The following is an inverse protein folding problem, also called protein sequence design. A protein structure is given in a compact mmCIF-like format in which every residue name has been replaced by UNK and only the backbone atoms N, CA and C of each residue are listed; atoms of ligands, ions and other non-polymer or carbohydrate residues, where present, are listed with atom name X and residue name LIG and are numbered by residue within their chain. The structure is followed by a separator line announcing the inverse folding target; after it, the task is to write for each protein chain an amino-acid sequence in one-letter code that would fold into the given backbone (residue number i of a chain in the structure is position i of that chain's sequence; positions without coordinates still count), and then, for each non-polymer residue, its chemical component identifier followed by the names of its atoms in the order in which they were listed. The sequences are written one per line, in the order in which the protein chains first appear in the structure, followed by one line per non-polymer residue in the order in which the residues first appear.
data_IF_056378137934
#
_entry.id   IF_056378137934
#
_cell.length_a   1.000
_cell.length_b   1.000
_cell.length_c   1.000
_cell.angle_alpha   90.00
_cell.angle_beta   90.00
_cell.angle_gamma   90.00
#
_symmetry.space_group_name_H-M   'P 1'
#
loop_
_entity.id
_entity.type
_entity.pdbx_description
1 polymer ?
#
# COMPACT_ATOMS: atom_id res chain seq x y z
N UNK A 1 -13.19 -22.42 -5.59
CA UNK A 1 -11.60 -23.80 -5.31
C UNK A 1 -11.25 -22.68 -3.70
N UNK A 2 -10.76 -23.61 -2.80
CA UNK A 2 -10.74 -23.24 -1.34
C UNK A 2 -9.20 -22.72 -1.58
N UNK A 3 -8.84 -21.37 -1.02
CA UNK A 3 -7.44 -20.85 -0.46
C UNK A 3 -6.09 -22.07 -0.59
N UNK A 4 -5.00 -21.62 -0.65
CA UNK A 4 -4.25 -22.74 -0.01
C UNK A 4 -3.66 -22.54 1.03
N UNK A 5 -3.90 -23.51 1.97
CA UNK A 5 -3.55 -23.20 3.75
C UNK A 5 -2.39 -21.76 3.79
N UNK A 6 -1.47 -21.42 2.75
CA UNK A 6 -0.24 -20.53 2.79
C UNK A 6 -0.97 -19.26 2.58
N UNK A 7 -1.78 -19.21 1.45
CA UNK A 7 -2.60 -17.71 1.26
C UNK A 7 -3.30 -17.54 2.24
N UNK A 8 -4.25 -18.59 2.69
CA UNK A 8 -5.53 -18.60 3.74
C UNK A 8 -4.61 -17.64 5.17
N UNK A 9 -3.41 -18.43 5.70
CA UNK A 9 -2.23 -18.14 7.04
C UNK A 9 -1.70 -16.41 6.00
N UNK A 10 -2.04 -15.91 5.30
CA UNK A 10 -1.14 -14.46 4.67
C UNK A 10 -1.83 -13.50 5.16
N UNK A 11 -3.43 -14.01 4.55
CA UNK A 11 -4.49 -12.89 4.77
C UNK A 11 -4.89 -13.22 6.07
N UNK A 12 -5.36 -13.78 7.08
CA UNK A 12 -5.86 -14.03 8.33
C UNK A 12 -4.77 -14.23 9.83
N UNK A 13 -3.83 -14.90 9.48
CA UNK A 13 -2.50 -15.24 10.62
C UNK A 13 -2.49 -14.01 11.72
N UNK A 14 -2.48 -14.13 12.48
CA UNK A 14 -1.54 -13.14 13.73
C UNK A 14 -0.36 -13.16 12.69
N UNK A 15 0.25 -11.53 12.89
CA UNK A 15 1.42 -11.19 12.47
C UNK A 15 2.45 -10.31 13.90
N UNK A 16 3.29 -10.69 13.96
CA UNK A 16 4.34 -9.56 14.58
C UNK A 16 5.11 -8.48 14.46
N UNK A 17 4.70 -7.43 13.88
CA UNK A 17 3.53 -6.47 14.61
C UNK A 17 2.25 -7.09 13.99
N UNK A 18 1.71 -6.68 14.75
CA UNK A 18 -0.19 -7.24 14.34
C UNK A 18 -0.60 -6.20 13.20
N UNK A 19 -1.06 -6.83 12.12
CA UNK A 19 -1.16 -6.96 10.61
C UNK A 19 -2.59 -6.65 10.50
N UNK A 20 -3.42 -5.58 10.47
CA UNK A 20 -4.77 -5.17 9.78
C UNK A 20 -5.27 -5.76 8.98
N UNK A 21 -6.63 -6.38 8.96
CA UNK A 21 -6.99 -7.06 8.07
C UNK A 21 -7.29 -6.44 6.40
N UNK A 22 -7.03 -7.26 5.18
CA UNK A 22 -7.45 -6.53 4.22
C UNK A 22 -8.72 -6.22 4.20
N UNK A 23 -9.31 -5.03 2.87
CA UNK A 23 -10.67 -4.88 3.00
C UNK A 23 -11.22 -6.14 2.55
N UNK A 24 -12.60 -6.51 2.30
CA UNK A 24 -13.27 -8.07 2.27
C UNK A 24 -13.19 -8.44 0.97
N UNK A 25 -13.68 -7.13 0.10
CA UNK A 25 -13.56 -7.75 -1.70
C UNK A 25 -11.94 -7.51 -1.99
N UNK A 26 -11.16 -7.09 -1.70
CA UNK A 26 -10.01 -7.48 -1.74
C UNK A 26 -9.15 -9.07 -1.15
N UNK A 27 -9.87 -9.30 -0.18
CA UNK A 27 -9.47 -10.67 0.62
C UNK A 27 -10.07 -11.46 -0.73
N UNK A 28 -11.58 -11.61 -1.23
CA UNK A 28 -12.11 -12.14 -2.12
C UNK A 28 -11.42 -12.26 -3.46
N UNK A 29 -11.02 -11.27 -3.80
CA UNK A 29 -10.05 -10.84 -5.45
C UNK A 29 -9.18 -11.56 -5.09
N UNK A 30 -8.06 -11.90 -4.00
CA UNK A 30 -7.08 -12.50 -3.83
C UNK A 30 -7.03 -14.01 -4.03
N UNK A 31 -8.01 -14.47 -2.81
CA UNK A 31 -8.27 -15.78 -3.20
C UNK A 31 -9.02 -16.35 -4.29
N UNK A 32 -9.62 -15.37 -4.87
CA UNK A 32 -10.09 -15.78 -6.67
C UNK A 32 -9.15 -16.45 -7.70
N UNK A 33 -8.04 -15.21 -7.53
CA UNK A 33 -6.87 -15.22 -8.28
C UNK A 33 -5.74 -16.64 -7.74
N UNK A 34 -5.87 -17.30 -6.82
CA UNK A 34 -5.23 -17.94 -6.06
C UNK A 34 -3.51 -17.33 -5.62
N UNK A 35 -3.92 -16.02 -5.17
CA UNK A 35 -2.62 -15.21 -5.30
C UNK A 35 -1.37 -15.60 -4.49
N UNK A 36 -0.25 -15.83 -5.00
CA UNK A 36 0.71 -15.95 -4.44
C UNK A 36 1.01 -15.70 -2.65
N UNK A 37 1.01 -16.39 -1.95
CA UNK A 37 1.16 -16.04 -0.45
C UNK A 37 1.84 -15.08 -0.06
N UNK A 38 2.95 -15.12 -0.30
CA UNK A 38 3.79 -13.54 -0.43
C UNK A 38 3.49 -12.67 -0.97
N UNK A 39 2.94 -11.97 -1.83
CA UNK A 39 1.73 -11.17 -2.48
C UNK A 39 0.94 -11.01 -1.20
N UNK A 40 0.16 -11.85 -0.98
CA UNK A 40 -0.72 -11.04 0.31
C UNK A 40 -0.08 -10.93 1.09
N UNK A 41 0.92 -11.28 2.08
CA UNK A 41 1.45 -10.93 3.23
C UNK A 41 2.16 -9.93 2.78
N UNK A 42 2.54 -9.31 2.03
CA UNK A 42 3.00 -7.72 1.53
C UNK A 42 1.87 -6.91 1.02
N UNK A 43 0.73 -7.21 0.57
CA UNK A 43 -0.41 -6.35 0.72
C UNK A 43 -0.53 -5.71 1.86
N UNK A 44 -0.79 -7.03 2.56
CA UNK A 44 -1.47 -6.93 4.21
C UNK A 44 -0.39 -6.08 5.08
N UNK A 45 0.81 -5.95 4.68
CA UNK A 45 1.68 -5.46 5.25
C UNK A 45 1.88 -4.11 5.16
N UNK A 46 1.59 -3.68 3.55
CA UNK A 46 1.41 -2.38 3.26
C UNK A 46 0.12 -1.74 3.54
N UNK A 47 -1.11 -2.70 3.62
CA UNK A 47 -2.60 -2.06 3.93
C UNK A 47 -2.35 -1.77 5.36
N UNK A 48 -1.71 -2.09 6.22
CA UNK A 48 -1.48 -1.94 7.86
C UNK A 48 -0.73 -0.79 7.69
N UNK A 49 0.37 -0.07 7.05
CA UNK A 49 1.08 1.34 7.23
C UNK A 49 0.02 2.53 6.57
N UNK A 50 -0.78 1.74 5.55
CA UNK A 50 -2.17 2.64 5.02
C UNK A 50 -2.87 3.35 6.04
N UNK A 51 -3.25 2.09 6.39
CA UNK A 51 -3.99 2.67 7.91
C UNK A 51 -3.49 3.29 9.02
N UNK A 52 -1.86 3.43 9.07
CA UNK A 52 -1.11 4.07 10.07
C UNK A 52 -1.67 5.79 9.46
N UNK A 53 -1.23 5.46 8.34
CA UNK A 53 -0.91 6.96 7.39
C UNK A 53 -2.42 7.86 8.01
N UNK A 54 -3.42 6.94 7.31
CA UNK A 54 -4.59 7.63 6.89
C UNK A 54 -5.14 7.69 8.50
N UNK A 55 -5.24 6.93 9.19
CA UNK A 55 -5.20 7.60 10.66
C UNK A 55 -4.31 8.69 11.05
N UNK A 56 -3.51 8.92 10.95
CA UNK A 56 -2.35 9.68 11.28
C UNK A 56 -3.25 11.40 10.82
N UNK A 57 -3.37 10.92 9.66
CA UNK A 57 -4.05 12.21 8.76
C UNK A 57 -5.04 13.14 9.06
N UNK A 58 -5.79 12.03 9.23
CA UNK A 58 -7.57 12.40 9.85
C UNK A 58 -7.61 13.12 11.32
N UNK A 59 -6.84 12.48 12.08
CA UNK A 59 -6.74 12.99 13.62
C UNK A 59 -6.07 14.41 13.27
N UNK A 60 -4.59 14.86 12.61
CA UNK A 60 -4.12 15.97 12.92
C UNK A 60 -4.30 16.86 11.57
N UNK A 61 -5.01 16.57 11.28
CA UNK A 61 -5.82 17.24 9.83
C UNK A 61 -7.06 17.21 9.53
N UNK A 62 -8.17 16.78 10.38
CA UNK A 62 -9.57 16.91 9.93
C UNK A 62 -10.48 17.48 8.34
N UNK A 63 -9.38 18.80 8.13
CA UNK A 63 -10.09 19.87 7.49
C UNK A 63 -9.98 18.93 6.09
N UNK A 64 -8.64 17.94 5.74
CA UNK A 64 -8.21 17.63 4.77
C UNK A 64 -9.41 16.59 3.85
N UNK A 65 -9.79 16.86 2.62
CA UNK A 65 -10.61 15.41 2.28
C UNK A 65 -9.94 14.54 1.55
N UNK A 66 -9.47 13.32 1.79
CA UNK A 66 -9.28 12.09 1.97
C UNK A 66 -9.89 11.51 1.97
N UNK A 67 -9.74 10.23 0.41
CA UNK A 67 -10.54 9.49 0.14
C UNK A 67 -10.01 8.05 0.86
N UNK A 68 -10.26 7.93 1.93
CA UNK A 68 -9.78 6.67 2.96
C UNK A 68 -9.94 5.58 2.42
N UNK A 69 -11.62 5.13 1.60
CA UNK A 69 -11.43 3.96 1.56
C UNK A 69 -10.59 4.03 -0.25
N UNK A 70 -10.31 4.55 -0.86
CA UNK A 70 -9.61 4.39 -1.93
C UNK A 70 -7.99 4.50 -1.80
N UNK A 71 -7.82 5.21 -0.86
CA UNK A 71 -6.09 4.87 0.02
C UNK A 71 -5.82 3.56 0.12
N UNK A 72 -6.96 2.83 1.08
CA UNK A 72 -6.85 1.55 1.83
C UNK A 72 -7.19 0.28 0.66
N UNK A 73 -7.42 0.63 -0.57
CA UNK A 73 -8.25 -0.02 -1.27
C UNK A 73 -6.51 -0.38 -2.24
N UNK A 74 -6.16 0.79 -2.74
CA UNK A 74 -5.03 1.30 -3.32
C UNK A 74 -3.73 -0.05 -2.96
N UNK A 75 -3.38 0.44 -1.47
CA UNK A 75 -2.49 -0.15 -0.94
C UNK A 75 -2.70 -1.19 -0.34
N UNK A 76 -4.11 -1.94 -0.60
CA UNK A 76 -4.49 -3.49 -0.65
C UNK A 76 -4.10 -3.99 -1.91
N UNK A 77 -3.91 -3.02 -2.85
CA UNK A 77 -4.00 -3.83 -4.47
C UNK A 77 -3.00 -3.81 -4.95
N UNK A 78 -2.11 -2.79 -4.71
CA UNK A 78 -1.22 -1.94 -5.72
C UNK A 78 -0.16 -3.04 -6.10
N UNK A 79 0.06 -3.83 -6.08
CA UNK A 79 1.12 -5.06 -6.58
C UNK A 79 0.68 -6.17 -7.02
N UNK A 80 -1.16 -5.85 -7.24
CA UNK A 80 -1.90 -7.42 -7.49
C UNK A 80 -1.38 -8.21 -9.12
N UNK A 81 -0.62 -7.29 -9.87
CA UNK A 81 -0.39 -7.49 -11.36
C UNK A 81 0.72 -8.84 -11.02
N UNK A 82 1.23 -9.21 -10.00
CA UNK A 82 2.42 -9.74 -9.31
C UNK A 82 1.62 -10.92 -9.27
N UNK A 83 0.80 -11.42 -9.30
CA UNK A 83 -0.49 -12.40 -9.72
C UNK A 83 -0.14 -12.84 -10.81
N UNK A 84 -0.02 -12.19 -11.66
CA UNK A 84 0.04 -12.17 -13.51
C UNK A 84 1.52 -12.15 -13.80
N UNK A 85 2.25 -11.51 -13.15
CA UNK A 85 3.75 -11.39 -13.66
C UNK A 85 4.69 -12.13 -12.99
N UNK A 86 4.64 -13.02 -11.92
CA UNK A 86 4.64 -14.10 -10.95
C UNK A 86 6.42 -13.71 -10.44
N UNK A 87 7.06 -13.64 -11.25
CA UNK A 87 8.14 -13.53 -11.59
C UNK A 87 8.94 -12.34 -10.82
N UNK A 88 8.02 -11.27 -10.86
CA UNK A 88 8.57 -9.79 -10.33
C UNK A 88 8.46 -9.78 -9.30
N UNK A 89 8.06 -11.05 -8.23
CA UNK A 89 7.59 -11.61 -7.04
C UNK A 89 9.23 -11.24 -6.08
N UNK A 90 10.30 -11.65 -7.02
CA UNK A 90 11.72 -11.86 -6.48
C UNK A 90 12.87 -11.28 -7.36
N UNK A 91 12.38 -10.87 -8.49
CA UNK A 91 13.33 -9.97 -9.54
C UNK A 91 12.78 -8.63 -10.24
N UNK A 92 13.49 -7.96 -10.11
CA UNK A 92 12.97 -6.72 -10.62
C UNK A 92 11.93 -6.58 -11.84
N UNK A 93 11.24 -5.64 -12.00
CA UNK A 93 10.24 -5.55 -12.96
C UNK A 93 9.08 -4.47 -12.40
N UNK A 94 8.23 -4.17 -13.67
CA UNK A 94 7.07 -2.56 -13.71
C UNK A 94 6.36 -3.66 -14.45
N UNK A 95 5.95 -4.90 -15.19
CA UNK A 95 4.82 -5.17 -16.32
C UNK A 95 3.79 -5.13 -14.93
N UNK A 96 3.87 -5.69 -13.83
CA UNK A 96 2.35 -6.26 -12.86
C UNK A 96 2.12 -4.76 -12.44
N UNK A 97 2.37 -3.62 -12.85
CA UNK A 97 1.72 -1.95 -12.96
C UNK A 97 0.13 -2.20 -13.43
N UNK A 98 0.71 -2.39 -15.04
CA UNK A 98 -0.14 -2.02 -15.95
C UNK A 98 -1.02 -3.50 -15.88
N UNK A 99 -0.91 -4.21 -16.07
CA UNK A 99 -1.33 -5.69 -15.94
C UNK A 99 -2.18 -5.59 -14.37
N UNK A 100 -1.85 -5.14 -13.45
CA UNK A 100 -2.17 -5.04 -12.56
C UNK A 100 -3.67 -4.08 -12.40
N UNK A 101 -3.74 -3.02 -12.97
CA UNK A 101 -4.78 -2.06 -13.28
C UNK A 101 -5.80 -2.45 -14.41
N UNK A 102 -5.34 -3.36 -15.60
CA UNK A 102 -6.05 -3.88 -16.30
C UNK A 102 -6.77 -5.14 -15.45
N UNK A 103 -6.29 -5.35 -14.75
CA UNK A 103 -7.03 -6.85 -14.28
C UNK A 103 -8.04 -6.35 -12.88
N UNK A 104 -7.90 -5.16 -12.17
CA UNK A 104 -9.22 -4.54 -11.62
C UNK A 104 -9.96 -4.33 -12.14
N UNK A 105 -9.60 -3.79 -13.24
CA UNK A 105 -10.88 -3.28 -14.58
C UNK A 105 -11.65 -4.14 -15.01
N UNK A 106 -10.97 -5.34 -15.12
CA UNK A 106 -11.93 -6.31 -15.96
C UNK A 106 -12.50 -7.16 -14.75
N UNK A 107 -12.17 -6.51 -13.34
CA UNK A 107 -12.83 -7.42 -12.08
C UNK A 107 -13.96 -6.43 -11.91
N UNK A 108 -14.61 -5.26 -12.57
CA UNK A 108 -15.36 -4.79 -12.68
C UNK A 108 -15.12 -3.56 -11.39
N UNK A 109 -14.06 -3.29 -11.26
CA UNK A 109 -13.67 -2.41 -10.11
C UNK A 109 -13.44 -0.83 -11.19
N UNK A 110 -13.98 0.41 -9.90
CA UNK A 110 -14.11 1.59 -11.35
C UNK A 110 -12.20 2.30 -11.24
N UNK A 111 -12.24 2.77 -12.06
CA UNK A 111 -10.93 3.11 -13.03
C UNK A 111 -10.54 3.93 -12.04
N UNK A 112 -11.01 4.98 -11.12
CA UNK A 112 -10.20 5.68 -10.19
C UNK A 112 -9.51 4.85 -8.80
N UNK A 113 -10.21 3.25 -8.38
CA UNK A 113 -9.13 2.28 -7.67
C UNK A 113 -8.37 1.53 -8.42
N UNK A 114 -8.76 1.44 -9.67
CA UNK A 114 -7.57 0.40 -10.61
C UNK A 114 -6.43 1.68 -10.73
N UNK A 115 -6.31 2.48 -10.68
CA UNK A 115 -5.10 3.42 -10.95
C UNK A 115 -4.03 3.54 -10.03
N UNK A 116 -4.28 2.88 -8.86
CA UNK A 116 -3.03 2.42 -8.14
C UNK A 116 -2.01 1.24 -8.19
N UNK A 117 -2.61 0.68 -9.09
CA UNK A 117 -1.76 -0.56 -9.43
C UNK A 117 -0.84 0.18 -10.35
N UNK A 118 -1.28 0.85 -10.97
CA UNK A 118 -0.29 1.35 -11.78
C UNK A 118 0.40 2.68 -12.07
N UNK A 119 -0.08 3.37 -10.57
CA UNK A 119 0.27 5.00 -10.48
C UNK A 119 1.60 4.78 -9.29
N UNK A 120 1.37 3.68 -8.52
CA UNK A 120 2.11 3.41 -6.80
C UNK A 120 3.64 4.01 -7.09
N UNK A 121 4.42 3.51 -8.37
CA UNK A 121 5.47 3.70 -8.59
C UNK A 121 6.15 4.89 -9.64
N UNK A 122 5.51 5.93 -9.83
CA UNK A 122 5.20 6.75 -10.89
C UNK A 122 4.32 8.19 -10.01
N UNK A 123 5.08 8.33 -8.81
CA UNK A 123 4.34 9.40 -7.82
C UNK A 123 5.08 11.03 -8.46
N UNK A 124 5.64 10.84 -8.99
CA UNK A 124 5.72 12.75 -9.97
C UNK A 124 4.75 12.45 -11.31
N UNK A 125 4.51 11.86 -11.29
CA UNK A 125 3.34 11.97 -12.91
C UNK A 125 2.58 13.37 -12.44
N UNK A 126 1.87 13.87 -13.84
CA UNK A 126 0.66 15.17 -13.73
C UNK A 126 -0.33 14.35 -13.18
N UNK A 127 -0.87 15.01 -12.52
CA UNK A 127 -2.46 14.24 -11.90
C UNK A 127 -2.07 13.56 -10.21
N UNK A 128 -1.34 13.31 -10.06
CA UNK A 128 -1.18 12.66 -8.94
C UNK A 128 -1.73 13.42 -7.24
N UNK A 129 -2.53 12.67 -6.83
CA UNK A 129 -3.56 12.95 -5.79
C UNK A 129 -2.93 12.55 -4.62
N UNK A 130 -3.48 13.43 -3.54
CA UNK A 130 -2.83 13.05 -2.18
C UNK A 130 -3.19 11.68 -1.64
N UNK A 131 -4.15 11.09 -2.22
CA UNK A 131 -4.48 9.74 -2.34
C UNK A 131 -3.20 8.91 -2.58
N UNK A 132 -2.61 9.36 -4.04
CA UNK A 132 -1.77 8.51 -4.63
C UNK A 132 -0.40 8.48 -3.88
N UNK A 133 0.24 10.01 -3.17
CA UNK A 133 1.14 9.97 -2.57
C UNK A 133 1.20 8.78 -1.51
N UNK A 134 -0.36 8.81 -0.76
CA UNK A 134 -0.44 8.29 0.86
C UNK A 134 -0.06 6.55 0.59
N UNK A 135 -0.30 6.23 -0.82
CA UNK A 135 -0.18 4.52 -1.21
C UNK A 135 1.01 3.99 -1.56
N UNK A 136 1.67 5.42 -2.17
CA UNK A 136 3.42 5.33 -3.11
C UNK A 136 3.98 5.81 -1.12
N UNK A 137 3.58 5.78 -0.53
CA UNK A 137 4.35 6.50 0.57
C UNK A 137 3.99 5.09 1.35
N UNK A 138 2.87 4.25 1.57
CA UNK A 138 2.85 3.21 2.06
C UNK A 138 4.02 2.06 1.83
N UNK A 139 3.79 1.80 0.50
CA UNK A 139 4.74 0.99 -0.15
C UNK A 139 6.12 1.34 0.52
N UNK A 140 6.60 2.11 0.44
CA UNK A 140 8.10 2.63 0.91
C UNK A 140 8.77 2.67 2.03
N UNK A 141 7.34 2.78 3.09
CA UNK A 141 7.57 2.76 4.70
C UNK A 141 7.49 1.55 5.18
N UNK A 142 6.56 1.23 4.69
CA UNK A 142 6.36 -0.43 5.11
C UNK A 142 7.75 -0.94 5.91
N UNK A 143 8.84 -1.22 4.96
CA UNK A 143 9.78 -1.33 5.28
C UNK A 143 11.19 -0.99 5.29
N UNK A 144 10.64 0.35 6.14
CA UNK A 144 11.09 1.57 6.56
C UNK A 144 12.30 2.06 5.41
N UNK A 145 11.87 2.07 4.20
CA UNK A 145 12.21 3.51 2.97
C UNK A 145 12.15 4.59 2.99
N UNK A 146 13.08 5.40 3.29
CA UNK A 146 12.81 6.85 3.21
C UNK A 146 13.25 7.23 1.72
N UNK A 147 11.92 8.26 1.51
CA UNK A 147 12.22 8.36 -0.29
C UNK A 147 11.72 9.74 -0.35
N UNK A 148 13.25 10.75 0.16
CA UNK A 148 13.02 11.85 0.25
C UNK A 148 12.02 12.93 -0.65
N UNK A 149 12.09 12.62 -2.40
CA UNK A 149 11.11 12.80 -3.07
C UNK A 149 9.72 13.09 -3.42
N UNK A 150 9.44 12.07 -2.81
CA UNK A 150 8.23 11.43 -2.46
C UNK A 150 7.63 12.30 -1.19
N UNK A 151 8.09 12.01 -0.20
CA UNK A 151 7.86 12.74 1.17
C UNK A 151 7.64 14.28 1.02
N UNK A 152 9.01 14.75 0.44
CA UNK A 152 8.95 16.60 -0.27
C UNK A 152 7.41 16.36 -0.59
N UNK A 153 6.82 16.17 -1.67
CA UNK A 153 5.68 15.85 -2.43
C UNK A 153 4.66 15.66 -1.61
N UNK A 154 4.56 15.05 -0.49
CA UNK A 154 3.63 14.86 0.45
C UNK A 154 3.74 15.99 1.29
N UNK A 155 4.50 16.67 1.70
CA UNK A 155 4.85 17.75 2.53
C UNK A 155 4.08 19.13 1.96
N UNK A 156 4.47 19.08 0.67
CA UNK A 156 3.83 20.22 -0.15
C UNK A 156 2.22 20.14 -0.27
N UNK A 157 2.15 18.92 -0.51
CA UNK A 157 0.83 18.80 -0.27
C UNK A 157 -0.20 19.22 1.06
N UNK A 158 0.43 19.07 1.73
CA UNK A 158 -0.43 19.15 3.62
C UNK A 158 -0.24 20.81 3.97
N UNK A 159 1.24 21.22 3.18
CA UNK A 159 1.14 22.52 3.68
C UNK A 159 0.18 23.61 3.02
N UNK A 160 0.15 23.14 1.80
CA UNK A 160 -1.07 23.59 0.87
C UNK A 160 -2.36 23.56 1.96
N UNK A 161 -2.78 21.94 1.76
CA UNK A 161 -4.19 22.02 2.21
C UNK A 161 -4.67 22.96 3.69
N UNK A 162 -3.41 22.80 4.65
CA UNK A 162 -3.61 23.00 5.91
C UNK A 162 -2.97 24.84 5.83
N UNK A 163 -2.63 25.53 5.65
CA UNK A 163 -1.65 26.63 5.00
C UNK A 163 -0.48 26.75 6.38
N UNK A 164 0.12 25.32 6.92
CA UNK A 164 0.97 25.49 7.62
C UNK A 164 2.08 25.45 6.87
N UNK A 165 3.28 26.13 7.63
CA UNK A 165 4.60 26.18 6.96
C UNK A 165 5.05 24.76 6.78
N UNK A 166 5.99 24.31 5.63
CA UNK A 166 6.25 22.92 5.29
C UNK A 166 7.29 22.74 5.98
N UNK A 167 8.23 23.36 7.18
CA UNK A 167 9.03 22.44 8.00
C UNK A 167 8.19 21.89 9.22
N UNK A 168 7.07 22.42 9.41
CA UNK A 168 6.10 22.10 10.47
C UNK A 168 5.48 20.49 9.97
N UNK A 169 4.90 20.50 8.76
CA UNK A 169 4.55 19.53 8.00
C UNK A 169 5.47 18.12 7.93
N UNK A 170 7.02 18.99 7.72
CA UNK A 170 8.31 18.07 7.54
C UNK A 170 8.13 16.86 8.54
N UNK A 171 8.78 18.01 10.52
CA UNK A 171 8.60 17.82 11.15
C UNK A 171 7.62 16.70 12.19
N UNK A 172 6.47 16.52 11.53
CA UNK A 172 4.99 15.71 12.23
C UNK A 172 5.41 14.39 11.14
N UNK A 173 5.48 14.31 9.84
CA UNK A 173 5.77 13.47 8.84
C UNK A 173 6.79 12.69 9.09
N UNK A 174 8.06 13.10 9.85
CA UNK A 174 9.08 12.22 9.84
C UNK A 174 9.20 11.51 11.10
N UNK A 175 8.48 12.24 12.10
CA UNK A 175 8.16 11.81 13.60
C UNK A 175 7.26 10.32 13.23
N UNK A 176 6.05 10.83 12.93
CA UNK A 176 5.45 9.52 11.77
C UNK A 176 6.02 8.80 10.90
N UNK A 177 6.90 8.97 10.27
CA UNK A 177 7.56 7.61 9.19
C UNK A 177 8.52 6.74 10.44
N UNK A 178 9.17 7.65 11.22
CA UNK A 178 10.52 6.94 12.32
C UNK A 178 9.52 5.95 13.11
N UNK A 179 8.22 6.32 13.57
CA UNK A 179 7.52 5.49 14.12
C UNK A 179 7.19 4.61 13.62
N UNK A 180 6.60 4.88 12.14
CA UNK A 180 6.24 3.24 11.51
C UNK A 180 7.59 2.08 11.11
N UNK A 181 8.39 3.21 10.92
CA UNK A 181 9.63 2.52 10.41
C UNK A 181 10.21 1.49 11.37
N UNK A 182 10.03 1.61 12.94
CA UNK A 182 10.25 0.92 13.69
C UNK A 182 9.43 -0.54 13.76
N UNK A 183 8.32 -0.69 12.95
CA UNK A 183 7.94 -2.01 13.18
C UNK A 183 8.14 -2.40 11.62
N UNK A 184 9.03 -2.05 11.19
CA UNK A 184 9.63 -2.12 9.67
C UNK A 184 10.45 -4.21 9.90
N UNK A 185 11.20 -4.78 10.25
CA UNK A 185 11.98 -6.03 10.74
C UNK A 185 10.82 -6.99 10.72
N UNK A 186 9.65 -6.70 11.49
CA UNK A 186 8.53 -7.53 11.93
C UNK A 186 7.68 -7.26 10.45
N UNK A 187 7.42 -6.52 9.91
CA UNK A 187 6.92 -6.48 8.64
C UNK A 187 7.41 -7.72 7.56
N UNK A 188 8.68 -7.14 7.50
CA UNK A 188 9.74 -8.11 6.48
C UNK A 188 9.63 -9.51 6.98
N UNK A 189 9.97 -10.06 7.98
CA UNK A 189 9.55 -11.40 8.75
C UNK A 189 8.76 -11.77 8.72
N UNK A 190 7.54 -11.53 8.50
CA UNK A 190 6.27 -11.82 8.27
C UNK A 190 6.26 -12.16 6.50
N UNK A 191 6.18 -11.33 5.84
CA UNK A 191 6.61 -11.69 4.70
C UNK A 191 7.35 -12.47 4.39
N UNK A 192 8.35 -12.63 4.71
CA UNK A 192 9.66 -13.75 4.29
C UNK A 192 9.40 -14.96 4.66
N UNK A 193 8.44 -15.08 5.88
CA UNK A 193 7.32 -16.60 6.14
C UNK A 193 6.93 -17.10 5.04
N UNK A 194 6.42 -16.48 3.74
CA UNK A 194 5.47 -16.90 2.94
C UNK A 194 6.33 -17.40 1.87
N UNK A 195 5.84 -18.42 0.94
CA UNK A 195 6.64 -18.84 -0.50
C UNK A 195 5.70 -17.90 -1.68
N UNK A 196 7.04 -17.46 -2.70
CA UNK A 196 6.36 -16.88 -3.31
C UNK A 196 5.78 -17.60 -4.43
N UNK A 197 5.36 -18.60 -4.30
CA UNK A 197 4.60 -19.88 -4.90
C UNK A 197 3.37 -20.37 -4.10
N UNK A 198 2.34 -20.86 -4.46
CA UNK A 198 0.96 -21.18 -3.90
C UNK A 198 1.15 -22.54 -3.38
#
# INVERSE_FOLDING_TARGET
MTPSNALSRALHAPADPPLRPLPPPVVELLESLDAPPRLAAHLRAVHDVAVQLVDWLEHRHPGIAVDRAAVLFGAATHDIGKTVHTAELSEPGSLHEEAGRELLLARGFEPGLARFAGTHGSWSAPGTTLEDLLVSTADKVWKNKRVPELEDLLISRLAQATGAEPWEAYLALDDLLARIGGGADGRLAHQASFPVHG
#
